data_IF_254016312940
#
_entry.id   IF_254016312940
#
_cell.length_a   1.000
_cell.length_b   1.000
_cell.length_c   1.000
_cell.angle_alpha   90.00
_cell.angle_beta   90.00
_cell.angle_gamma   90.00
#
_symmetry.space_group_name_H-M   'P 1'
#
loop_
_entity.id
_entity.type
_entity.pdbx_description
1 polymer ?
#
# COMPACT_ATOMS: atom_id res chain seq x y z
N UNK A 1 -4.33 24.28 9.15
CA UNK A 1 -5.32 23.40 9.18
C UNK A 1 -4.75 22.36 8.68
N UNK A 2 -4.51 21.40 9.51
CA UNK A 2 -3.86 19.88 8.79
C UNK A 2 -4.67 19.02 8.92
N UNK A 3 -6.34 19.10 9.79
CA UNK A 3 -7.46 18.40 9.94
C UNK A 3 -7.70 17.90 8.03
N UNK A 4 -7.45 18.59 7.02
CA UNK A 4 -7.63 18.64 5.56
C UNK A 4 -6.47 18.32 4.60
N UNK A 5 -5.75 17.65 5.57
CA UNK A 5 -4.40 16.86 4.89
C UNK A 5 -4.09 15.54 5.05
N UNK A 6 -3.76 15.37 3.63
CA UNK A 6 -3.31 13.72 3.59
C UNK A 6 -2.30 13.44 3.41
N UNK A 7 -1.12 12.88 4.02
CA UNK A 7 -0.24 12.10 4.18
C UNK A 7 0.48 11.25 3.07
N UNK A 8 1.20 10.93 2.37
CA UNK A 8 1.56 9.75 1.24
C UNK A 8 3.44 9.55 1.49
N UNK A 9 3.40 8.92 2.54
CA UNK A 9 4.44 8.34 2.81
C UNK A 9 5.29 7.38 2.25
N UNK A 10 6.52 7.19 2.57
CA UNK A 10 7.37 5.93 2.24
C UNK A 10 6.55 4.88 3.22
N UNK A 11 6.26 3.40 3.13
CA UNK A 11 6.38 2.70 4.16
C UNK A 11 8.39 2.38 4.92
N UNK A 12 8.23 2.18 5.98
CA UNK A 12 9.72 1.37 6.31
C UNK A 12 10.37 0.09 5.53
N UNK A 13 10.97 0.25 5.38
CA UNK A 13 11.11 -1.04 4.48
C UNK A 13 13.15 -1.30 4.63
N UNK A 14 13.53 -2.43 4.16
CA UNK A 14 15.03 -2.49 4.07
C UNK A 14 15.27 -1.77 2.54
N UNK A 15 16.41 -1.49 2.59
CA UNK A 15 17.25 -1.19 0.93
C UNK A 15 16.75 -1.78 -0.18
N UNK A 16 16.63 -1.42 -1.14
CA UNK A 16 16.29 -2.48 -2.24
C UNK A 16 17.73 -3.61 -2.50
N UNK A 17 18.67 -2.92 -2.40
CA UNK A 17 19.91 -4.16 -2.42
C UNK A 17 20.02 -4.98 -1.21
N UNK A 18 19.03 -4.95 -0.36
CA UNK A 18 18.99 -5.92 0.47
C UNK A 18 18.56 -7.29 -0.10
N UNK A 19 19.21 -8.50 0.70
CA UNK A 19 18.33 -9.83 0.13
C UNK A 19 17.88 -10.23 0.67
N UNK A 20 17.40 -10.10 2.18
CA UNK A 20 16.53 -10.56 3.19
C UNK A 20 15.61 -9.24 3.11
N UNK A 21 13.95 -10.16 3.11
CA UNK A 21 12.95 -9.40 2.96
C UNK A 21 12.65 -8.83 4.27
N UNK A 22 12.34 -7.80 4.75
CA UNK A 22 11.22 -7.85 6.09
C UNK A 22 9.92 -8.71 6.28
N UNK A 23 9.51 -9.34 7.32
CA UNK A 23 7.87 -9.57 7.70
C UNK A 23 7.03 -8.33 7.44
N UNK A 24 5.92 -8.18 6.79
CA UNK A 24 4.94 -7.15 6.89
C UNK A 24 4.88 -6.96 8.57
N UNK A 25 4.93 -7.70 9.15
CA UNK A 25 4.69 -7.22 10.99
C UNK A 25 5.80 -6.34 11.17
N UNK A 26 6.83 -6.53 10.64
CA UNK A 26 8.39 -6.16 11.12
C UNK A 26 7.75 -4.46 10.89
N UNK A 27 7.81 -4.38 8.81
CA UNK A 27 7.54 -3.37 8.27
C UNK A 27 6.81 -2.52 8.94
N UNK A 28 5.41 -2.88 9.22
CA UNK A 28 3.91 -2.38 10.16
C UNK A 28 4.56 -1.51 11.23
N UNK A 29 5.75 -2.84 12.56
CA UNK A 29 6.34 -1.82 13.05
C UNK A 29 6.98 -0.60 13.23
N UNK A 30 7.90 -0.75 12.95
CA UNK A 30 8.80 0.08 12.29
C UNK A 30 8.12 1.58 11.92
N UNK A 31 7.09 0.71 10.62
CA UNK A 31 6.61 2.52 10.15
C UNK A 31 5.38 3.31 10.99
N UNK A 32 5.05 2.49 11.56
CA UNK A 32 3.98 2.87 12.49
C UNK A 32 4.77 3.90 13.95
N UNK A 33 5.86 3.17 14.09
CA UNK A 33 6.64 3.85 15.50
C UNK A 33 6.92 5.09 15.28
N UNK A 34 7.63 4.94 13.88
CA UNK A 34 8.06 6.47 12.90
C UNK A 34 7.02 7.30 12.92
N UNK A 35 5.99 7.07 12.38
CA UNK A 35 4.60 7.84 11.93
C UNK A 35 4.33 8.54 13.62
N UNK A 36 3.95 7.15 14.52
CA UNK A 36 3.66 8.10 15.60
C UNK A 36 4.78 9.11 16.71
N UNK A 37 5.81 8.95 15.86
CA UNK A 37 6.68 9.85 16.93
C UNK A 37 6.93 11.76 15.91
N UNK A 38 6.25 11.36 14.82
CA UNK A 38 6.53 12.94 14.03
C UNK A 38 5.41 12.99 13.39
N UNK A 39 4.23 12.09 13.15
CA UNK A 39 3.02 12.61 12.63
C UNK A 39 2.13 13.46 13.78
N UNK A 40 1.51 14.73 13.59
CA UNK A 40 0.33 15.07 14.50
C UNK A 40 -1.19 14.13 14.00
N UNK A 41 -1.83 14.47 14.53
CA UNK A 41 -3.42 13.83 14.20
C UNK A 41 -3.37 14.18 12.96
N UNK A 42 -3.73 13.60 11.60
CA UNK A 42 -4.29 13.98 10.40
C UNK A 42 -5.35 12.81 10.20
N UNK A 43 -6.04 13.39 9.64
CA UNK A 43 -7.32 12.73 8.85
C UNK A 43 -6.55 10.97 8.56
N UNK A 44 -5.89 10.87 7.11
CA UNK A 44 -5.04 9.51 6.87
C UNK A 44 -3.36 9.69 6.14
N UNK A 45 -3.19 8.28 6.35
CA UNK A 45 -1.51 7.93 5.79
C UNK A 45 -2.08 7.30 4.33
N UNK A 46 -1.76 7.82 3.34
CA UNK A 46 -2.11 7.33 2.07
C UNK A 46 -0.84 6.24 1.27
N UNK A 47 -0.46 5.11 1.94
CA UNK A 47 1.44 4.70 1.77
C UNK A 47 1.23 4.62 -0.07
N UNK A 48 2.23 5.06 -0.25
CA UNK A 48 2.96 4.68 -2.01
C UNK A 48 3.78 3.36 -1.87
N UNK A 49 3.53 2.33 -3.32
CA UNK A 49 3.94 1.46 -3.40
C UNK A 49 5.38 1.15 -3.20
N UNK A 50 6.49 1.94 -3.22
CA UNK A 50 7.58 2.14 -3.22
C UNK A 50 8.39 0.87 -3.65
N UNK A 51 7.96 0.50 -4.55
CA UNK A 51 8.57 -0.82 -6.04
C UNK A 51 8.79 -2.06 -5.35
N UNK A 52 7.64 -2.08 -3.76
CA UNK A 52 7.05 -3.43 -3.57
C UNK A 52 6.32 -4.45 -5.01
N UNK A 53 6.29 -5.46 -4.53
CA UNK A 53 5.41 -6.48 -4.82
C UNK A 53 4.10 -5.88 -4.82
N UNK A 54 2.95 -6.57 -5.56
CA UNK A 54 1.75 -5.68 -5.70
C UNK A 54 0.75 -6.87 -4.16
N UNK A 55 1.25 -7.86 -4.24
CA UNK A 55 1.05 -8.49 -3.06
C UNK A 55 1.56 -7.95 -1.85
N UNK A 56 3.18 -7.44 -1.58
CA UNK A 56 3.73 -6.83 -0.49
C UNK A 56 3.08 -5.62 -0.14
N UNK A 57 2.61 -5.24 -0.93
CA UNK A 57 1.90 -3.24 -0.92
C UNK A 57 0.31 -3.94 -0.44
N UNK A 58 0.25 -5.25 -0.66
CA UNK A 58 -1.13 -5.67 0.30
C UNK A 58 -0.92 -5.84 1.43
N UNK A 59 0.23 -6.47 1.74
CA UNK A 59 0.17 -7.17 2.99
C UNK A 59 0.68 -6.35 4.19
N UNK A 60 1.68 -5.03 3.98
CA UNK A 60 2.43 -4.22 4.84
C UNK A 60 1.25 -3.08 5.57
N UNK A 61 0.10 -2.60 4.89
CA UNK A 61 -1.10 -2.00 5.10
C UNK A 61 -1.81 -2.56 6.24
N UNK A 62 -2.09 -4.01 5.80
CA UNK A 62 -3.14 -4.70 6.39
C UNK A 62 -2.60 -5.18 7.66
N UNK A 63 -1.07 -5.35 7.95
CA UNK A 63 -0.31 -5.18 9.07
C UNK A 63 -0.45 -4.10 10.11
N UNK A 64 -0.39 -3.26 9.43
CA UNK A 64 -0.66 -1.79 10.36
C UNK A 64 -1.70 -1.72 10.86
N UNK A 65 -3.37 -2.11 10.02
CA UNK A 65 -4.79 -2.19 10.36
C UNK A 65 -4.93 -3.29 11.44
N UNK A 66 -3.94 -3.85 11.71
CA UNK A 66 -4.62 -5.01 12.88
C UNK A 66 -4.27 -4.67 14.08
N UNK A 67 -4.00 -2.76 14.18
CA UNK A 67 -3.71 -2.43 15.68
C UNK A 67 -4.31 -0.84 15.24
N UNK A 68 -4.64 -0.45 16.39
CA UNK A 68 -5.36 1.18 16.68
C UNK A 68 -4.13 1.81 16.26
N UNK A 69 -4.92 3.06 14.83
CA UNK A 69 -3.91 3.84 14.59
C UNK A 69 -4.80 5.38 14.73
N UNK A 70 -4.07 6.20 14.96
CA UNK A 70 -4.69 7.41 15.34
C UNK A 70 -4.90 8.23 14.00
N UNK A 71 -4.59 7.75 12.39
CA UNK A 71 -4.82 7.71 11.58
C UNK A 71 -5.66 6.91 10.84
N UNK A 72 -6.37 7.14 9.77
CA UNK A 72 -6.87 6.42 8.88
C UNK A 72 -5.41 5.83 7.90
N UNK A 73 -4.90 4.44 7.58
CA UNK A 73 -4.45 4.08 7.30
C UNK A 73 -4.60 3.56 5.74
N UNK A 74 -4.22 3.78 4.63
CA UNK A 74 -4.79 3.36 3.60
C UNK A 74 -3.93 3.29 2.41
N UNK A 75 -3.84 3.43 1.27
CA UNK A 75 -3.17 3.37 0.33
C UNK A 75 -3.26 4.27 -1.23
N UNK A 76 -2.18 4.69 -1.58
CA UNK A 76 -1.91 6.03 -3.26
C UNK A 76 -1.23 4.83 -3.99
N UNK A 77 -1.53 3.82 -4.79
CA UNK A 77 -0.51 2.94 -5.28
C UNK A 77 -0.89 2.89 -6.88
N UNK A 78 0.46 3.04 -7.62
CA UNK A 78 0.20 3.25 -8.66
C UNK A 78 0.61 1.75 -9.51
N UNK A 79 2.21 1.60 -9.34
CA UNK A 79 2.63 0.32 -9.83
C UNK A 79 1.93 -1.20 -9.15
N UNK A 80 1.66 -0.94 -8.00
CA UNK A 80 0.88 -2.15 -7.04
C UNK A 80 -0.66 -2.77 -7.44
N UNK A 81 -0.97 -1.92 -8.27
CA UNK A 81 -2.56 -1.31 -8.76
C UNK A 81 -2.80 -1.75 -9.77
N UNK A 82 -1.60 -1.73 -10.35
CA UNK A 82 -1.84 -1.22 -12.07
C UNK A 82 -0.70 -2.73 -12.96
N UNK A 83 0.21 -3.13 -12.13
CA UNK A 83 1.23 -4.01 -12.87
C UNK A 83 1.00 -4.91 -13.61
N UNK A 84 0.24 -6.09 -13.22
CA UNK A 84 -0.43 -7.04 -13.34
C UNK A 84 -1.92 -6.79 -14.48
N UNK A 85 -2.29 -5.97 -14.62
CA UNK A 85 -3.34 -5.71 -15.31
C UNK A 85 -3.22 -4.52 -16.66
N UNK A 86 -1.51 -4.26 -16.54
CA UNK A 86 -0.87 -3.67 -18.18
C UNK A 86 -0.35 -5.19 -18.38
N UNK A 87 0.03 -5.93 -17.98
CA UNK A 87 0.39 -7.28 -18.18
C UNK A 87 -0.30 -7.78 -19.07
N UNK A 88 -2.02 -8.25 -18.46
CA UNK A 88 -2.99 -8.97 -19.35
C UNK A 88 -3.48 -8.03 -20.17
N UNK A 89 -3.43 -6.57 -19.78
CA UNK A 89 -4.10 -5.67 -21.34
C UNK A 89 -3.21 -5.68 -22.49
N UNK A 90 -1.78 -6.09 -22.78
CA UNK A 90 -0.90 -6.08 -23.49
C UNK A 90 -0.76 -5.21 -24.67
N UNK A 91 -1.70 -3.74 -24.22
CA UNK A 91 -2.51 -2.70 -25.34
C UNK A 91 -3.65 -3.78 -26.23
N UNK A 92 -3.67 -4.70 -26.26
CA UNK A 92 -4.83 -5.38 -26.99
C UNK A 92 -6.09 -5.51 -26.57
N UNK A 93 -7.29 -4.54 -26.93
CA UNK A 93 -8.89 -4.38 -26.90
C UNK A 93 -9.62 -5.63 -26.50
N UNK A 94 -9.20 -6.92 -27.04
CA UNK A 94 -10.13 -8.06 -26.43
C UNK A 94 -9.82 -8.44 -25.14
N UNK A 95 -8.36 -8.29 -24.64
CA UNK A 95 -8.12 -8.40 -23.02
C UNK A 95 -8.89 -7.15 -22.47
N UNK A 96 -9.63 -6.64 -22.78
CA UNK A 96 -10.16 -5.29 -21.86
C UNK A 96 -10.72 -6.13 -20.32
N UNK A 97 -11.45 -7.17 -20.55
CA UNK A 97 -12.16 -7.99 -19.62
C UNK A 97 -11.52 -8.35 -18.51
N UNK A 98 -10.83 -9.37 -19.07
CA UNK A 98 -9.62 -10.08 -18.33
C UNK A 98 -8.52 -8.94 -17.35
N UNK A 99 -7.97 -7.72 -17.91
CA UNK A 99 -7.80 -6.42 -17.30
C UNK A 99 -8.57 -6.52 -16.46
N UNK A 100 -9.92 -5.66 -16.63
CA UNK A 100 -10.59 -5.27 -15.65
C UNK A 100 -10.54 -6.17 -14.50
N UNK A 101 -10.82 -7.25 -14.36
CA UNK A 101 -11.37 -8.45 -13.77
C UNK A 101 -10.04 -8.21 -12.81
N UNK A 102 -8.87 -8.40 -13.57
CA UNK A 102 -7.25 -8.36 -12.46
C UNK A 102 -7.20 -7.39 -11.53
N UNK A 103 -7.69 -5.98 -12.23
CA UNK A 103 -7.64 -4.82 -11.54
C UNK A 103 -8.66 -4.74 -10.12
N UNK A 104 -10.21 -5.14 -10.66
CA UNK A 104 -10.35 -5.50 -9.31
C UNK A 104 -10.28 -6.36 -8.27
N UNK A 105 -9.49 -7.47 -8.23
CA UNK A 105 -8.68 -8.25 -7.46
C UNK A 105 -8.03 -7.49 -6.63
N UNK A 106 -7.18 -6.76 -7.32
CA UNK A 106 -5.94 -5.85 -6.77
C UNK A 106 -6.71 -4.78 -5.96
N UNK A 107 -8.06 -4.02 -6.63
CA UNK A 107 -8.49 -3.19 -5.99
C UNK A 107 -9.19 -3.67 -4.83
N UNK A 108 -10.04 -4.49 -4.51
CA UNK A 108 -10.62 -4.68 -3.43
C UNK A 108 -9.62 -6.25 -2.06
N UNK A 109 -8.26 -6.27 -3.08
CA UNK A 109 -7.25 -6.71 -1.78
C UNK A 109 -7.18 -5.82 -1.01
N UNK A 110 -6.51 -4.40 -1.45
CA UNK A 110 -5.99 -3.62 -0.75
C UNK A 110 -7.39 -2.64 -0.38
N UNK A 111 -8.41 -2.99 -0.74
CA UNK A 111 -9.92 -2.23 -0.17
C UNK A 111 -9.77 -3.07 1.60
N UNK A 112 -10.16 -4.46 0.95
CA UNK A 112 -9.81 -4.68 2.77
C UNK A 112 -8.62 -5.11 3.60
N UNK A 113 -7.60 -4.82 3.02
CA UNK A 113 -6.20 -4.09 3.93
C UNK A 113 -6.22 -3.26 4.52
N UNK A 114 -7.23 -2.16 4.09
CA UNK A 114 -7.69 -0.93 4.94
C UNK A 114 -8.71 -0.99 6.00
N UNK A 115 -9.18 -1.94 6.50
CA UNK A 115 -10.15 -2.53 7.63
C UNK A 115 -9.48 -3.11 8.92
#
# INVERSE_FOLDING_TARGET
MLEGILLKPSMVTPGAQQQEKASPDTIAKYTLTMLKRRVPPVPGTLFLSGGESEVEATLNPNAMNQTPNPWHVSFSYACALQNSVLKMRQGRPENAGAAQKAWLVRAKANSLAQL
#
